data_IF_248676150257
#
_entry.id   IF_248676150257
#
_cell.length_a   1.000
_cell.length_b   1.000
_cell.length_c   1.000
_cell.angle_alpha   90.00
_cell.angle_beta   90.00
_cell.angle_gamma   90.00
#
_symmetry.space_group_name_H-M   'P 1'
#
loop_
_entity.id
_entity.type
_entity.pdbx_description
1 polymer ?
#
# COMPACT_ATOMS: atom_id res chain seq x y z
N UNK A 1 18.64 -17.97 16.10
CA UNK A 1 18.96 -18.92 14.47
C UNK A 1 17.70 -19.89 14.50
N UNK A 2 17.01 -20.09 15.35
CA UNK A 2 15.81 -21.65 15.02
C UNK A 2 14.46 -20.31 14.75
N UNK A 3 14.47 -19.26 15.10
CA UNK A 3 13.01 -18.48 15.01
C UNK A 3 12.84 -17.84 13.43
N UNK A 4 14.18 -17.80 12.86
CA UNK A 4 14.44 -17.38 11.10
C UNK A 4 14.01 -18.51 10.40
N UNK A 5 14.50 -19.58 10.86
CA UNK A 5 14.29 -20.95 10.07
C UNK A 5 12.95 -21.36 10.30
N UNK A 6 12.14 -21.29 11.51
CA UNK A 6 10.54 -21.53 11.56
C UNK A 6 9.79 -20.82 10.97
N UNK A 7 10.51 -19.31 10.62
CA UNK A 7 9.45 -17.72 9.56
C UNK A 7 9.45 -18.40 8.46
N UNK A 8 10.80 -18.86 8.18
CA UNK A 8 11.22 -19.35 6.08
C UNK A 8 10.12 -21.05 6.03
N UNK A 9 9.91 -21.49 7.06
CA UNK A 9 9.12 -22.74 6.94
C UNK A 9 7.79 -22.57 7.24
N UNK A 10 7.54 -21.71 7.98
CA UNK A 10 6.16 -21.06 8.01
C UNK A 10 5.64 -20.64 6.56
N UNK A 11 6.89 -19.53 5.86
CA UNK A 11 6.81 -18.85 4.48
C UNK A 11 6.94 -20.20 3.76
N UNK A 12 7.54 -20.90 3.35
CA UNK A 12 7.68 -22.03 2.72
C UNK A 12 6.41 -23.24 2.92
N UNK A 13 5.97 -23.24 4.15
CA UNK A 13 4.30 -24.16 4.55
C UNK A 13 3.52 -23.40 3.77
N UNK A 14 3.37 -21.81 3.67
CA UNK A 14 2.50 -21.50 3.00
C UNK A 14 2.62 -21.57 1.32
N UNK A 15 3.93 -21.63 1.07
CA UNK A 15 3.96 -21.79 0.10
C UNK A 15 4.15 -23.02 -1.03
N UNK A 16 4.28 -23.81 -0.11
CA UNK A 16 4.47 -25.35 -0.87
C UNK A 16 3.51 -26.06 -1.05
N UNK A 17 2.10 -25.71 0.75
CA UNK A 17 0.73 -26.32 0.28
C UNK A 17 0.42 -26.18 -0.80
N UNK A 18 0.85 -25.15 -2.14
CA UNK A 18 0.81 -24.89 -3.32
C UNK A 18 1.83 -25.38 -4.25
N UNK A 19 2.39 -26.41 -4.04
CA UNK A 19 3.15 -26.80 -5.13
C UNK A 19 3.07 -28.41 -4.90
N UNK A 20 2.19 -29.07 -5.49
CA UNK A 20 1.95 -30.85 -5.89
C UNK A 20 1.21 -30.53 -7.32
N UNK A 21 2.13 -30.90 -8.38
CA UNK A 21 1.81 -31.71 -9.34
C UNK A 21 0.60 -31.08 -10.60
N UNK A 22 0.74 -30.63 -11.65
CA UNK A 22 0.75 -31.11 -12.29
C UNK A 22 1.61 -29.93 -13.95
N UNK A 23 2.12 -30.59 -14.46
CA UNK A 23 2.98 -30.18 -15.81
C UNK A 23 1.78 -29.29 -17.40
N UNK A 24 1.61 -28.35 -17.66
CA UNK A 24 1.25 -27.82 -18.79
C UNK A 24 1.83 -26.36 -19.37
N UNK A 25 2.18 -26.34 -20.45
CA UNK A 25 2.46 -25.33 -21.32
C UNK A 25 1.63 -24.66 -22.05
N UNK A 26 1.91 -23.11 -21.63
CA UNK A 26 1.10 -22.49 -22.65
C UNK A 26 2.38 -21.30 -23.61
N UNK A 27 2.54 -20.73 -24.32
CA UNK A 27 2.98 -19.48 -24.70
C UNK A 27 2.10 -18.10 -25.54
N UNK A 28 2.16 -17.86 -24.37
CA UNK A 28 1.48 -16.23 -24.80
C UNK A 28 2.16 -15.01 -25.31
N UNK A 29 2.89 -14.36 -26.55
CA UNK A 29 3.47 -13.60 -26.45
C UNK A 29 3.30 -12.26 -27.17
N UNK A 30 3.81 -11.20 -26.06
CA UNK A 30 4.09 -9.84 -26.49
C UNK A 30 3.23 -8.72 -26.12
N UNK A 31 3.54 -7.57 -25.79
CA UNK A 31 3.46 -5.88 -25.66
C UNK A 31 2.38 -5.98 -24.56
N UNK A 32 3.03 -5.81 -23.22
CA UNK A 32 1.70 -5.08 -22.25
C UNK A 32 2.02 -3.65 -22.44
N UNK A 33 0.86 -3.53 -23.23
CA UNK A 33 0.64 -1.23 -23.16
C UNK A 33 0.40 -2.24 -21.72
N UNK A 34 0.37 -0.55 -20.74
CA UNK A 34 -0.04 0.22 -19.54
C UNK A 34 -1.82 -0.44 -19.15
N UNK A 35 -2.02 -1.46 -19.51
CA UNK A 35 -3.87 -1.75 -19.38
C UNK A 35 -4.60 -1.24 -17.65
N UNK A 36 -4.82 -0.25 -18.46
CA UNK A 36 -5.68 1.03 -17.13
C UNK A 36 -7.40 -0.34 -16.80
N UNK A 37 -7.17 -0.74 -15.91
CA UNK A 37 -7.99 -1.44 -15.47
C UNK A 37 -9.29 -0.52 -15.24
N UNK A 38 -10.74 -0.84 -16.51
CA UNK A 38 -11.70 -0.07 -15.89
C UNK A 38 -11.90 -0.16 -14.35
N UNK A 39 -12.38 0.39 -13.42
CA UNK A 39 -12.80 0.06 -11.91
C UNK A 39 -12.03 0.03 -11.00
N UNK A 40 -10.34 -0.03 -11.48
CA UNK A 40 -9.36 0.01 -10.56
C UNK A 40 -8.81 0.94 -10.42
N UNK A 41 -8.79 1.79 -11.40
CA UNK A 41 -8.22 3.44 -11.28
C UNK A 41 -8.86 4.09 -10.90
N UNK A 42 -8.05 5.21 -10.43
CA UNK A 42 -8.38 6.63 -9.79
C UNK A 42 -8.06 7.94 -10.09
N UNK A 43 -8.31 8.63 -11.41
CA UNK A 43 -7.53 10.08 -12.10
C UNK A 43 -8.78 10.74 -11.54
N UNK A 44 -7.74 12.50 -11.71
CA UNK A 44 -8.87 13.33 -11.63
C UNK A 44 -9.51 13.44 -12.76
N UNK A 45 -10.49 14.67 -12.52
CA UNK A 45 -11.40 14.81 -11.79
C UNK A 45 -12.08 13.62 -10.56
N UNK A 46 -11.30 13.69 -9.02
CA UNK A 46 -11.58 12.66 -8.41
C UNK A 46 -13.18 12.31 -8.38
N UNK A 47 -13.85 11.70 -9.10
CA UNK A 47 -15.36 11.65 -8.70
C UNK A 47 -15.68 10.02 -7.59
N UNK A 48 -15.81 10.60 -6.11
CA UNK A 48 -15.68 9.77 -4.92
C UNK A 48 -17.06 10.18 -4.22
N UNK A 49 -17.82 11.55 -4.74
CA UNK A 49 -18.86 12.10 -4.20
C UNK A 49 -20.49 11.73 -4.61
N UNK A 50 -20.78 10.73 -5.40
CA UNK A 50 -22.12 10.74 -6.27
C UNK A 50 -22.54 9.58 -5.49
N UNK A 51 -23.40 9.47 -4.50
CA UNK A 51 -24.04 9.02 -3.48
C UNK A 51 -25.74 8.66 -3.81
N UNK A 52 -25.95 8.73 -4.88
CA UNK A 52 -27.35 8.41 -5.29
C UNK A 52 -28.02 7.74 -6.20
N UNK A 53 -26.80 7.66 -7.59
CA UNK A 53 -27.65 6.51 -8.57
C UNK A 53 -26.95 5.94 -9.46
N UNK A 54 -25.07 5.40 -9.23
CA UNK A 54 -24.05 4.78 -9.90
C UNK A 54 -23.32 4.55 -8.81
N UNK A 55 -22.65 3.04 -8.61
CA UNK A 55 -21.55 2.51 -7.24
C UNK A 55 -20.62 3.30 -7.96
N UNK A 56 -20.18 4.08 -7.36
CA UNK A 56 -18.60 3.93 -7.62
C UNK A 56 -17.56 3.34 -6.86
N UNK A 57 -16.82 2.50 -7.99
CA UNK A 57 -15.56 1.65 -7.54
C UNK A 57 -14.99 1.64 -6.63
N UNK A 58 -15.06 2.99 -6.08
CA UNK A 58 -14.12 3.77 -5.02
C UNK A 58 -14.93 3.99 -4.11
N UNK A 59 -14.75 4.08 -2.76
CA UNK A 59 -15.21 4.81 -1.49
C UNK A 59 -14.52 4.95 -0.34
N UNK A 60 -14.72 6.26 0.19
CA UNK A 60 -13.99 6.84 1.15
C UNK A 60 -14.54 6.55 2.97
N UNK A 61 -13.32 6.53 3.77
CA UNK A 61 -14.10 6.28 5.24
C UNK A 61 -13.50 7.36 6.01
N UNK A 62 -13.48 8.32 6.90
CA UNK A 62 -13.07 9.10 8.03
C UNK A 62 -12.63 10.43 7.51
N UNK A 63 -12.27 11.04 7.49
CA UNK A 63 -11.63 12.47 7.20
C UNK A 63 -10.98 12.15 5.64
N UNK A 64 -11.17 11.66 5.34
CA UNK A 64 -11.16 11.28 3.29
C UNK A 64 -12.16 12.73 2.82
N UNK A 65 -11.35 12.88 1.92
CA UNK A 65 -11.82 14.06 0.85
C UNK A 65 -11.51 14.54 -0.48
N UNK A 66 -12.32 15.00 -1.33
CA UNK A 66 -11.72 15.49 -2.57
C UNK A 66 -11.20 16.79 -2.45
N UNK A 67 -10.33 17.65 -2.28
CA UNK A 67 -9.78 18.98 -1.99
C UNK A 67 -9.20 18.88 -3.48
N UNK A 68 -8.43 20.43 -3.44
CA UNK A 68 -7.58 20.90 -4.39
C UNK A 68 -6.14 21.44 -4.06
N UNK A 69 -4.96 21.00 -4.45
CA UNK A 69 -3.83 21.07 -4.29
C UNK A 69 -3.08 22.64 -3.85
N UNK A 70 -2.08 22.90 -3.96
CA UNK A 70 -1.60 24.50 -3.78
C UNK A 70 -1.52 24.65 -5.84
N UNK A 71 -1.41 23.85 -6.62
CA UNK A 71 -1.92 24.49 -7.78
C UNK A 71 -2.89 24.83 -8.35
N UNK A 72 -4.20 23.79 -7.76
CA UNK A 72 -5.41 23.91 -8.38
C UNK A 72 -5.79 22.37 -8.48
N UNK A 73 -4.97 21.67 -8.83
CA UNK A 73 -5.28 20.20 -9.20
C UNK A 73 -6.16 19.34 -8.09
N UNK A 74 -7.11 18.94 -8.55
CA UNK A 74 -8.12 17.97 -7.71
C UNK A 74 -7.24 16.83 -7.30
N UNK A 75 -7.61 17.03 -5.87
CA UNK A 75 -6.70 15.66 -5.22
C UNK A 75 -7.33 14.78 -4.20
N UNK A 76 -7.29 13.42 -4.17
CA UNK A 76 -7.67 12.97 -2.82
C UNK A 76 -6.45 12.94 -1.73
N UNK A 77 -7.47 13.86 -0.86
CA UNK A 77 -6.85 14.58 0.78
C UNK A 77 -7.37 12.97 1.74
N UNK A 78 -6.25 11.92 2.70
CA UNK A 78 -6.64 10.98 3.27
C UNK A 78 -7.00 11.77 4.48
N UNK A 79 -5.60 12.64 5.07
CA UNK A 79 -6.36 13.87 5.68
C UNK A 79 -5.49 14.82 5.79
N UNK A 80 -6.33 16.23 6.64
CA UNK A 80 -6.00 17.35 7.12
C UNK A 80 -4.42 17.09 7.99
N UNK A 81 -4.06 17.95 8.07
CA UNK A 81 -2.71 18.09 8.75
C UNK A 81 -3.00 18.87 9.98
N UNK A 82 -4.18 18.28 10.53
CA UNK A 82 -4.61 18.18 12.04
C UNK A 82 -4.21 16.84 13.03
N UNK A 83 -4.10 16.83 14.23
CA UNK A 83 -3.77 16.10 15.14
C UNK A 83 -4.65 15.16 14.91
N UNK A 84 -4.33 13.74 15.07
CA UNK A 84 -5.56 13.08 15.82
C UNK A 84 -6.60 12.49 14.27
N UNK A 85 -5.92 12.68 12.80
CA UNK A 85 -6.82 12.22 11.81
C UNK A 85 -6.49 11.16 10.95
N UNK A 86 -7.79 10.71 10.68
CA UNK A 86 -7.70 9.05 9.80
C UNK A 86 -8.51 8.91 8.81
N UNK A 87 -8.38 8.57 7.55
CA UNK A 87 -9.01 8.49 6.47
C UNK A 87 -8.23 7.37 5.43
N UNK A 88 -9.63 6.62 4.24
CA UNK A 88 -9.09 5.55 3.99
C UNK A 88 -9.90 6.03 2.75
N UNK A 89 -9.40 5.96 1.59
CA UNK A 89 -10.04 5.32 0.48
C UNK A 89 -10.26 3.77 -0.22
N UNK A 90 -10.95 3.40 -0.50
CA UNK A 90 -10.52 2.03 -1.15
C UNK A 90 -11.71 1.54 -2.36
N UNK A 91 -11.26 0.39 -2.95
CA UNK A 91 -12.07 -0.28 -4.43
C UNK A 91 -12.65 -0.86 -3.66
N UNK A 92 -14.31 -1.19 -4.57
CA UNK A 92 -15.43 -1.83 -3.89
C UNK A 92 -15.23 -3.37 -4.61
N UNK A 93 -14.38 -3.26 -5.75
CA UNK A 93 -13.98 -4.88 -6.87
C UNK A 93 -12.75 -5.22 -6.32
N UNK A 94 -13.11 -6.42 -5.57
CA UNK A 94 -12.15 -7.35 -5.38
C UNK A 94 -11.36 -7.36 -6.59
N UNK A 95 -9.74 -7.55 -6.38
CA UNK A 95 -8.50 -7.79 -7.32
C UNK A 95 -9.17 -9.05 -7.90
N UNK A 96 -9.54 -10.68 -7.18
CA UNK A 96 -9.64 -11.32 -7.70
C UNK A 96 -11.38 -12.14 -8.10
N UNK A 97 -11.78 -12.32 -9.24
CA UNK A 97 -13.33 -12.77 -9.22
C UNK A 97 -13.24 -14.00 -9.77
N UNK A 98 -12.03 -15.10 -9.53
CA UNK A 98 -12.20 -15.97 -9.60
C UNK A 98 -11.26 -16.64 -8.39
N UNK A 99 -11.52 -17.46 -7.83
CA UNK A 99 -10.87 -18.41 -6.73
C UNK A 99 -9.85 -19.74 -7.36
N UNK A 100 -9.58 -19.21 -8.55
CA UNK A 100 -8.46 -20.58 -9.03
C UNK A 100 -7.26 -20.00 -8.59
N UNK A 101 -6.54 -21.13 -7.52
CA UNK A 101 -5.01 -20.89 -7.31
C UNK A 101 -4.22 -20.91 -8.23
N UNK A 102 -4.84 -21.15 -9.59
CA UNK A 102 -3.68 -21.37 -10.67
C UNK A 102 -3.73 -19.62 -11.29
N UNK A 103 -4.99 -19.17 -11.29
CA UNK A 103 -4.66 -17.60 -11.88
C UNK A 103 -3.96 -16.42 -10.83
N UNK A 104 -3.99 -16.98 -9.43
CA UNK A 104 -3.05 -15.78 -8.57
C UNK A 104 -1.78 -16.02 -9.09
N UNK A 105 -0.90 -17.92 -9.24
CA UNK A 105 0.25 -17.70 -10.06
C UNK A 105 0.45 -16.57 -11.11
N UNK A 106 -0.53 -16.28 -11.89
CA UNK A 106 -0.27 -15.92 -13.25
C UNK A 106 -1.04 -14.35 -12.85
N UNK A 107 -1.37 -13.69 -11.91
CA UNK A 107 -1.95 -12.85 -10.92
C UNK A 107 -0.45 -11.84 -11.77
N UNK A 108 -0.23 -11.12 -12.95
CA UNK A 108 0.71 -9.80 -12.72
C UNK A 108 -0.14 -8.69 -12.87
N UNK A 109 0.22 -7.99 -12.20
CA UNK A 109 -0.67 -6.77 -11.67
C UNK A 109 0.65 -5.68 -11.45
N UNK A 110 0.19 -4.42 -11.83
CA UNK A 110 0.92 -2.90 -11.37
C UNK A 110 0.52 -2.30 -10.74
N UNK A 111 0.28 -1.60 -9.86
CA UNK A 111 0.19 0.13 -9.34
C UNK A 111 0.88 1.25 -9.77
N UNK A 112 0.27 1.93 -10.30
CA UNK A 112 1.16 3.44 -10.36
C UNK A 112 0.01 4.17 -8.91
N UNK A 113 1.31 4.90 -8.77
CA UNK A 113 0.62 5.78 -7.22
C UNK A 113 1.28 7.04 -7.22
N UNK A 114 0.84 8.15 -7.59
CA UNK A 114 1.14 9.55 -7.36
C UNK A 114 0.73 9.80 -5.90
N UNK A 115 1.42 9.99 -4.96
CA UNK A 115 1.18 10.87 -3.80
C UNK A 115 2.11 11.82 -3.25
N UNK A 116 2.20 12.77 -2.40
CA UNK A 116 2.59 13.56 -1.61
C UNK A 116 2.33 13.84 -0.25
N UNK A 117 3.27 13.60 0.70
CA UNK A 117 2.95 13.65 1.92
C UNK A 117 3.77 15.16 2.51
N UNK A 118 2.99 16.52 2.28
CA UNK A 118 3.98 17.50 2.37
C UNK A 118 3.84 18.18 4.14
N UNK A 119 5.01 18.62 4.29
CA UNK A 119 5.09 19.57 5.30
C UNK A 119 4.42 20.70 5.75
N UNK A 120 4.12 20.87 6.55
CA UNK A 120 3.17 22.19 7.13
C UNK A 120 3.91 23.55 8.11
N UNK A 121 3.72 24.40 7.85
CA UNK A 121 3.60 25.63 9.05
C UNK A 121 3.93 25.13 10.53
N UNK A 122 3.00 23.88 10.43
CA UNK A 122 2.88 23.68 12.34
C UNK A 122 3.86 22.53 12.90
N UNK A 123 4.52 22.12 11.52
CA UNK A 123 5.53 20.74 11.60
C UNK A 123 6.17 20.15 10.32
N UNK A 124 7.66 20.32 10.51
CA UNK A 124 8.78 19.93 9.61
C UNK A 124 8.78 18.57 8.98
N UNK A 125 7.85 17.33 10.43
CA UNK A 125 7.89 16.19 10.33
C UNK A 125 6.46 15.70 10.21
N UNK A 126 5.96 15.55 9.23
CA UNK A 126 4.86 14.80 8.67
C UNK A 126 4.50 13.60 9.66
N UNK A 127 3.23 13.31 10.33
CA UNK A 127 3.03 11.85 10.86
C UNK A 127 1.87 11.77 10.70
N UNK A 128 1.34 10.17 11.13
CA UNK A 128 1.95 9.21 10.83
C UNK A 128 2.70 8.75 9.98
N UNK A 129 1.80 8.72 8.73
CA UNK A 129 2.22 8.09 7.46
C UNK A 129 1.36 8.11 6.70
N UNK A 130 1.08 6.57 5.70
CA UNK A 130 0.27 6.23 4.87
C UNK A 130 0.89 4.63 4.99
N UNK A 131 -0.37 3.86 4.14
CA UNK A 131 -0.48 2.50 4.32
C UNK A 131 -1.17 2.32 2.60
N UNK A 132 -0.39 1.45 1.58
CA UNK A 132 -1.30 1.16 0.52
C UNK A 132 -1.78 -0.75 0.88
N UNK A 133 -2.82 -1.02 1.06
CA UNK A 133 -3.46 -1.72 1.55
C UNK A 133 -4.54 -3.43 0.64
N UNK A 134 -3.56 -4.24 0.27
CA UNK A 134 -3.95 -5.16 -0.22
C UNK A 134 -5.37 -6.48 0.29
N UNK A 135 -6.26 -5.93 0.93
CA UNK A 135 -6.78 -6.91 2.40
C UNK A 135 -7.98 -7.83 1.36
N UNK A 136 -8.56 -8.87 2.46
CA UNK A 136 -9.44 -9.69 2.56
C UNK A 136 -10.60 -9.64 3.17
N UNK A 137 -10.40 -8.31 3.85
CA UNK A 137 -11.67 -7.92 5.28
C UNK A 137 -11.56 -6.54 4.46
N UNK A 138 -13.24 -6.63 4.64
CA UNK A 138 -13.81 -5.28 4.39
C UNK A 138 -13.18 -4.12 4.99
N UNK A 139 -11.87 -2.86 4.31
CA UNK A 139 -11.92 -1.89 4.98
C UNK A 139 -12.62 -1.35 6.23
N UNK A 140 -11.93 -1.45 7.27
CA UNK A 140 -12.25 -0.37 8.40
C UNK A 140 -11.36 0.68 9.12
N UNK A 141 -11.85 1.97 9.56
CA UNK A 141 -10.75 2.86 10.76
C UNK A 141 -10.27 1.93 11.45
N UNK A 142 -8.66 2.34 11.67
CA UNK A 142 -7.88 1.66 12.65
C UNK A 142 -6.68 2.43 13.23
N UNK A 143 -6.23 1.89 14.06
CA UNK A 143 -4.37 2.41 13.91
C UNK A 143 -3.08 1.80 13.13
N UNK A 144 -3.62 1.25 12.64
CA UNK A 144 -2.46 0.98 11.19
C UNK A 144 -2.42 1.88 10.16
N UNK A 145 -1.62 3.11 10.58
CA UNK A 145 -2.39 4.32 9.50
C UNK A 145 -3.41 4.15 8.73
N UNK A 146 -4.35 4.47 9.83
CA UNK A 146 -5.75 4.37 9.23
C UNK A 146 -6.49 3.47 9.42
N UNK A 147 -5.99 2.46 8.73
CA UNK A 147 -6.62 1.07 8.43
C UNK A 147 -6.79 0.05 10.11
N UNK A 148 -7.69 -0.97 10.12
CA UNK A 148 -7.90 -1.40 11.20
C UNK A 148 -6.63 -2.91 11.37
N UNK A 149 -6.37 -2.98 12.68
CA UNK A 149 -5.29 -3.72 12.67
C UNK A 149 -5.18 -5.07 12.42
N UNK A 150 -6.00 -5.55 12.39
CA UNK A 150 -6.58 -7.33 12.47
C UNK A 150 -7.17 -7.11 10.32
N UNK A 151 -6.28 -6.47 9.88
CA UNK A 151 -6.42 -6.87 8.24
C UNK A 151 -5.70 -8.08 7.93
N UNK A 152 -6.19 -8.97 7.11
CA UNK A 152 -5.37 -10.14 6.31
C UNK A 152 -5.06 -10.04 4.93
N UNK A 153 -3.89 -10.08 4.99
CA UNK A 153 -3.52 -9.76 3.65
C UNK A 153 -1.93 -9.07 3.60
N UNK A 154 -2.03 -8.11 2.40
CA UNK A 154 -0.38 -7.78 2.67
C UNK A 154 -0.30 -6.20 2.50
N UNK A 155 0.75 -5.57 2.85
CA UNK A 155 0.26 -3.79 2.72
C UNK A 155 2.12 -3.34 2.47
N UNK A 156 1.72 -2.29 1.77
CA UNK A 156 2.99 -0.99 1.51
C UNK A 156 2.86 -0.33 3.16
N UNK A 157 3.75 -0.18 3.92
CA UNK A 157 3.94 0.69 4.71
C UNK A 157 4.78 1.99 4.46
N UNK A 158 4.13 3.30 4.59
CA UNK A 158 4.90 4.51 4.31
C UNK A 158 5.04 5.13 5.39
N UNK A 159 6.01 4.99 6.30
CA UNK A 159 6.14 5.30 7.64
C UNK A 159 6.93 6.41 7.66
N UNK A 160 6.55 7.98 8.09
CA UNK A 160 7.03 9.26 7.99
C UNK A 160 7.90 9.75 9.46
N UNK A 161 7.41 8.71 10.54
CA UNK A 161 7.62 9.61 11.92
C UNK A 161 8.24 8.34 12.76
N UNK A 162 9.21 8.96 13.39
CA UNK A 162 9.95 7.75 14.14
C UNK A 162 9.97 7.59 15.24
N UNK A 163 9.01 6.43 15.50
CA UNK A 163 8.70 6.32 17.04
C UNK A 163 9.35 6.04 18.50
N UNK A 164 10.38 4.95 17.47
CA UNK A 164 11.31 4.32 18.13
C UNK A 164 12.55 4.88 18.07
N UNK A 165 12.64 5.09 19.44
CA UNK A 165 14.12 5.65 19.64
C UNK A 165 15.14 5.08 19.41
N UNK A 166 15.72 4.27 19.74
CA UNK A 166 16.53 2.69 19.74
C UNK A 166 16.71 1.60 18.58
N UNK A 167 15.16 0.82 19.34
CA UNK A 167 14.76 -0.12 18.50
C UNK A 167 14.55 -0.62 17.13
N UNK A 168 14.10 0.55 16.48
CA UNK A 168 13.86 0.36 15.03
C UNK A 168 15.60 0.15 14.38
N UNK A 169 15.78 0.02 13.31
CA UNK A 169 16.44 -0.62 12.70
C UNK A 169 16.27 0.50 11.32
N UNK A 170 15.07 1.26 11.27
CA UNK A 170 14.70 1.65 10.34
C UNK A 170 14.57 3.23 10.21
N UNK A 171 15.35 4.18 9.65
CA UNK A 171 15.31 5.82 9.61
C UNK A 171 13.72 6.02 9.01
N UNK A 172 13.19 6.90 9.16
CA UNK A 172 12.41 7.28 8.76
C UNK A 172 12.56 8.60 7.70
N UNK A 173 11.88 8.74 6.76
CA UNK A 173 10.70 8.71 6.21
C UNK A 173 11.14 6.96 6.02
N UNK A 174 10.43 5.99 5.60
CA UNK A 174 11.12 4.91 5.30
C UNK A 174 9.98 3.94 4.38
N UNK A 175 10.03 3.14 3.31
CA UNK A 175 8.97 2.44 2.69
C UNK A 175 9.12 0.63 3.43
N UNK A 176 8.40 0.30 3.70
CA UNK A 176 8.13 -1.22 3.86
C UNK A 176 7.38 -1.80 3.50
N UNK A 177 7.25 -3.10 3.44
CA UNK A 177 6.23 -4.59 3.08
C UNK A 177 5.85 -4.98 4.50
N UNK A 178 4.89 -5.54 4.85
CA UNK A 178 4.45 -6.34 5.71
C UNK A 178 3.21 -7.51 4.93
N UNK A 179 3.38 -8.30 5.98
CA UNK A 179 1.92 -9.31 5.41
C UNK A 179 1.16 -9.15 7.26
N UNK A 180 0.13 -9.76 7.07
CA UNK A 180 -1.22 -9.65 8.46
C UNK A 180 -1.82 -10.89 7.86
N UNK A 181 -2.27 -11.95 8.85
CA UNK A 181 -2.95 -12.93 8.82
C UNK A 181 -3.93 -12.84 10.26
N UNK A 182 -4.18 -11.38 10.30
CA UNK A 182 -5.58 -10.75 11.69
C UNK A 182 -4.85 -10.87 12.87
N UNK A 183 -3.61 -11.61 13.46
CA UNK A 183 -2.64 -11.15 14.18
C UNK A 183 -1.97 -10.47 14.73
N UNK A 184 -1.35 -9.87 13.33
CA UNK A 184 -0.26 -9.11 13.52
C UNK A 184 -0.63 -7.80 13.75
N UNK A 185 0.08 -7.23 14.89
CA UNK A 185 -0.41 -5.37 15.15
C UNK A 185 0.87 -4.86 15.21
N UNK A 186 0.82 -3.60 14.89
CA UNK A 186 2.13 -2.71 14.88
C UNK A 186 2.46 -2.01 16.02
N UNK A 187 3.86 -2.06 16.50
CA UNK A 187 4.61 -2.21 16.97
C UNK A 187 5.33 -0.59 17.11
N UNK A 188 4.78 0.67 18.13
CA UNK A 188 5.38 1.65 18.10
C UNK A 188 6.98 1.52 18.63
N UNK A 189 7.16 0.63 19.44
CA UNK A 189 8.33 0.40 19.60
C UNK A 189 9.65 0.09 19.22
N UNK A 190 9.45 -0.18 18.11
CA UNK A 190 10.16 -0.91 16.64
C UNK A 190 9.56 -0.23 15.48
N UNK A 191 8.94 1.18 15.71
CA UNK A 191 8.45 0.90 14.54
C UNK A 191 8.25 0.07 13.14
N UNK A 192 7.06 -1.01 13.32
CA UNK A 192 7.21 -2.23 13.14
C UNK A 192 8.22 -3.02 11.79
N UNK A 193 9.51 -2.68 12.60
CA UNK A 193 10.48 -3.26 12.33
C UNK A 193 10.63 -4.66 12.40
N UNK A 194 10.20 -5.42 13.27
CA UNK A 194 9.72 -6.46 14.10
C UNK A 194 8.70 -7.61 12.54
N UNK A 195 8.07 -6.99 11.86
CA UNK A 195 6.74 -7.44 10.90
C UNK A 195 7.42 -7.13 9.63
N UNK A 196 8.38 -6.48 9.42
CA UNK A 196 9.06 -6.21 7.54
C UNK A 196 9.66 -7.76 7.21
N UNK A 197 9.08 -7.75 6.33
CA UNK A 197 9.24 -9.09 4.95
C UNK A 197 10.11 -9.10 4.18
N UNK A 198 10.44 -7.53 4.35
CA UNK A 198 12.18 -7.29 3.08
C UNK A 198 12.62 -6.28 3.54
N UNK A 199 13.89 -5.97 3.35
CA UNK A 199 14.53 -4.28 4.25
C UNK A 199 13.69 -3.26 2.60
N UNK A 200 13.39 -2.60 3.32
CA UNK A 200 12.70 -0.96 2.78
C UNK A 200 13.56 -0.35 2.38
N UNK A 201 13.15 0.77 1.73
CA UNK A 201 14.03 2.08 1.25
C UNK A 201 13.97 3.44 2.23
N UNK A 202 14.48 4.22 2.39
CA UNK A 202 14.52 5.44 2.38
C UNK A 202 14.11 6.74 1.29
N UNK A 203 12.89 7.85 1.49
CA UNK A 203 12.40 8.53 0.69
C UNK A 203 12.61 9.93 1.49
N UNK A 204 12.48 11.22 0.27
CA UNK A 204 12.37 12.37 0.91
C UNK A 204 10.66 12.69 0.53
N UNK A 205 9.70 13.34 1.43
CA UNK A 205 8.06 13.14 1.64
C UNK A 205 8.15 14.72 1.22
N UNK A 206 9.33 15.35 0.53
CA UNK A 206 9.17 16.49 0.37
C UNK A 206 8.33 17.04 -1.25
N UNK A 207 8.54 16.00 -2.03
CA UNK A 207 8.39 16.32 -3.07
C UNK A 207 6.91 15.19 -3.67
N UNK A 208 6.74 15.45 -4.90
CA UNK A 208 5.92 14.34 -5.43
C UNK A 208 6.42 13.10 -5.24
N UNK A 209 5.82 12.18 -5.09
CA UNK A 209 6.29 10.56 -5.04
C UNK A 209 5.40 9.84 -6.00
N UNK A 210 6.34 9.32 -6.84
CA UNK A 210 5.74 8.21 -7.64
C UNK A 210 5.88 6.97 -7.23
N UNK A 211 5.10 5.74 -7.24
CA UNK A 211 5.05 4.59 -6.66
C UNK A 211 5.23 3.38 -7.46
N UNK A 212 5.68 2.72 -8.14
CA UNK A 212 5.46 1.29 -9.08
C UNK A 212 5.19 -0.13 -7.59
N UNK A 213 4.10 -0.43 -7.65
CA UNK A 213 4.01 -1.46 -6.55
C UNK A 213 3.30 -2.85 -7.71
N UNK A 214 4.66 -3.33 -7.97
CA UNK A 214 4.28 -4.64 -9.06
C UNK A 214 4.53 -6.50 -8.13
N UNK A 215 3.75 -7.20 -8.19
CA UNK A 215 3.74 -8.32 -8.47
C UNK A 215 3.85 -9.15 -9.70
N UNK A 216 4.80 -10.05 -10.12
CA UNK A 216 5.08 -10.90 -10.59
C UNK A 216 5.46 -11.96 -10.31
N UNK A 217 4.94 -13.32 -11.18
CA UNK A 217 5.87 -14.72 -11.03
C UNK A 217 6.20 -15.11 -9.36
N UNK A 218 5.28 -14.55 -8.33
CA UNK A 218 5.26 -14.57 -6.83
C UNK A 218 6.61 -13.35 -5.94
N UNK A 219 6.90 -12.61 -6.90
CA UNK A 219 7.31 -11.74 -6.43
C UNK A 219 6.83 -10.25 -6.48
N UNK A 220 7.38 -10.02 -5.27
CA UNK A 220 6.61 -8.49 -4.75
C UNK A 220 7.68 -7.30 -5.35
N UNK A 221 7.68 -6.14 -6.03
CA UNK A 221 8.86 -5.10 -5.85
C UNK A 221 8.24 -4.11 -5.91
N UNK A 222 8.25 -2.82 -5.08
CA UNK A 222 8.03 -1.54 -4.96
C UNK A 222 9.34 -0.91 -5.53
N UNK A 223 9.28 0.31 -6.33
CA UNK A 223 9.45 1.15 -6.93
C UNK A 223 9.42 2.48 -6.67
N UNK A 224 10.29 3.70 -6.03
CA UNK A 224 9.88 4.95 -5.55
C UNK A 224 10.91 5.50 -6.20
N UNK A 225 10.06 6.75 -7.26
CA UNK A 225 10.64 7.64 -7.93
C UNK A 225 10.44 9.20 -7.21
N UNK A 226 11.11 9.61 -6.72
CA UNK A 226 11.47 11.66 -6.17
C UNK A 226 11.03 12.01 -7.77
N UNK A 227 10.43 12.82 -7.96
CA UNK A 227 10.66 14.47 -8.82
C UNK A 227 11.70 15.00 -8.30
N UNK A 228 12.68 15.23 -9.46
CA UNK A 228 13.71 15.68 -9.25
C UNK A 228 13.27 16.84 -9.06
N UNK A 229 14.35 17.67 -8.07
CA UNK A 229 13.99 19.12 -7.89
C UNK A 229 13.99 20.09 -9.01
N UNK A 230 13.39 20.94 -9.83
CA UNK A 230 13.61 22.03 -10.71
C UNK A 230 14.40 23.15 -9.61
N UNK A 231 15.44 23.31 -10.23
CA UNK A 231 16.41 24.22 -9.90
C UNK A 231 16.15 25.81 -10.06
N UNK A 232 14.98 26.13 -10.94
CA UNK A 232 14.41 26.90 -11.45
C UNK A 232 12.88 27.25 -10.62
#
# INVERSE_FOLDING_TARGET
>A
MEAWKDRRAAVAKVLATVLVVVTCVDVVTSAATHLHQQGRTLTPPFDINYDAFGMPQWQKLGDTMVSSDALGQDVVRLTMADQSRRGLIFNTVPVSRSFDLEMVKQCKWQIFLELQIPKTPKSDVPADGMGVFFSLNKPALGSQLGMREDFVGFAIMIDTYRNARYRSRMKQPYVYAMINDGTVKYNDETDGSDVEIAPGCNFDFDKKIRMLIKYTDGELAVLIAEEAHSPY
#
